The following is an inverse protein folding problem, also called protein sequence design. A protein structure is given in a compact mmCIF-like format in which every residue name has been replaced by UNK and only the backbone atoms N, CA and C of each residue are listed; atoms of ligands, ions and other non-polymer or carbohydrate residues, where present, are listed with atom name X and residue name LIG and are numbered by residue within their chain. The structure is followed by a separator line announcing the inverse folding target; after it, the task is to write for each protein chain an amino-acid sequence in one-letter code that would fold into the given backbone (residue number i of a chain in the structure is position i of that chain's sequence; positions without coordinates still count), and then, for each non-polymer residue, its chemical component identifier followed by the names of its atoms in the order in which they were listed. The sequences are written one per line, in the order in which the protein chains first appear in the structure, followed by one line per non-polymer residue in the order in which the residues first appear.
data_IF_640165036852
#
_entry.id   IF_640165036852
#
_cell.length_a   1.000
_cell.length_b   1.000
_cell.length_c   1.000
_cell.angle_alpha   90.00
_cell.angle_beta   90.00
_cell.angle_gamma   90.00
#
_symmetry.space_group_name_H-M   'P 1'
#
loop_
_entity.id
_entity.type
_entity.pdbx_description
1 polymer ?
#
# COMPACT_ATOMS: atom_id res chain seq x y z
N UNK A 1 -19.33 34.73 8.25
CA UNK A 1 -17.94 33.81 8.72
C UNK A 1 -16.67 34.38 8.29
N UNK A 2 -16.45 33.91 7.24
CA UNK A 2 -15.51 34.33 6.24
C UNK A 2 -15.44 35.22 5.84
N UNK A 3 -16.75 36.01 5.31
CA UNK A 3 -16.73 37.42 5.34
C UNK A 3 -15.86 38.86 6.53
N UNK A 4 -15.08 38.52 7.51
CA UNK A 4 -14.84 39.12 8.78
C UNK A 4 -13.57 38.55 8.31
N UNK A 5 -12.91 38.38 7.76
CA UNK A 5 -11.54 38.09 7.91
C UNK A 5 -11.08 38.79 6.71
N UNK A 6 -10.16 39.63 7.05
CA UNK A 6 -9.32 40.60 5.92
C UNK A 6 -8.72 39.51 4.96
N UNK A 7 -8.93 39.97 3.75
CA UNK A 7 -8.86 39.58 2.40
C UNK A 7 -6.97 39.28 2.76
N UNK A 8 -6.39 37.83 2.51
CA UNK A 8 -4.77 37.46 3.03
C UNK A 8 -5.33 36.90 4.20
N UNK A 9 -5.71 36.76 5.31
CA UNK A 9 -5.98 35.88 6.84
C UNK A 9 -6.04 34.43 6.43
N UNK A 10 -5.99 33.60 7.17
CA UNK A 10 -6.67 32.37 7.49
C UNK A 10 -7.56 32.81 8.20
N UNK A 11 -8.63 31.84 8.36
CA UNK A 11 -9.81 31.95 9.51
C UNK A 11 -9.05 31.19 10.69
N UNK A 12 -9.14 32.25 11.76
CA UNK A 12 -8.51 32.13 13.42
C UNK A 12 -9.71 31.43 14.18
N UNK A 13 -9.26 30.71 15.04
CA UNK A 13 -10.16 30.63 15.94
C UNK A 13 -10.94 30.97 16.84
N UNK A 14 -10.47 32.55 17.03
CA UNK A 14 -10.47 34.02 17.49
C UNK A 14 -11.90 34.26 16.71
N UNK A 15 -11.55 34.54 15.70
CA UNK A 15 -12.48 34.77 14.36
C UNK A 15 -14.06 33.81 14.70
N UNK A 16 -14.05 32.80 14.93
CA UNK A 16 -14.52 31.80 15.39
C UNK A 16 -15.80 32.32 16.59
N UNK A 17 -14.73 32.02 17.60
CA UNK A 17 -15.30 32.77 19.08
C UNK A 17 -15.81 34.26 18.63
N UNK A 18 -15.08 35.41 18.22
CA UNK A 18 -16.13 36.67 17.69
C UNK A 18 -17.33 36.54 17.07
N UNK A 19 -17.65 35.64 16.19
CA UNK A 19 -19.13 35.39 15.46
C UNK A 19 -19.96 34.52 16.44
N UNK A 20 -19.38 33.76 16.90
CA UNK A 20 -20.40 33.02 18.26
C UNK A 20 -21.04 33.58 19.25
N UNK A 21 -20.32 34.52 19.98
CA UNK A 21 -20.80 35.65 20.69
C UNK A 21 -21.32 36.65 20.38
N UNK A 22 -21.16 37.17 18.94
CA UNK A 22 -22.23 37.98 17.77
C UNK A 22 -23.46 37.27 18.18
N UNK A 23 -23.69 36.33 18.20
CA UNK A 23 -25.19 35.18 17.36
C UNK A 23 -25.16 34.77 18.60
N UNK A 24 -24.93 34.46 19.47
CA UNK A 24 -24.38 34.29 21.04
C UNK A 24 -24.26 34.45 21.73
N UNK A 25 -25.07 35.59 22.60
CA UNK A 25 -24.14 36.75 23.60
C UNK A 25 -24.09 35.89 25.08
N UNK A 26 -24.78 35.34 25.53
CA UNK A 26 -25.48 34.34 26.49
C UNK A 26 -24.34 32.52 26.52
N UNK A 27 -23.87 32.37 25.49
CA UNK A 27 -23.16 31.05 24.97
C UNK A 27 -22.04 31.37 25.92
N UNK A 28 -21.78 29.97 26.30
CA UNK A 28 -20.50 29.69 27.17
C UNK A 28 -19.57 28.81 25.84
N UNK A 29 -18.41 29.72 25.67
CA UNK A 29 -17.85 28.92 24.09
C UNK A 29 -16.98 27.63 24.78
N UNK A 30 -16.63 27.72 26.42
CA UNK A 30 -16.16 26.59 27.16
C UNK A 30 -16.87 25.12 26.73
N UNK A 31 -18.45 25.33 27.01
CA UNK A 31 -19.22 24.20 26.71
C UNK A 31 -19.25 23.63 25.21
N UNK A 32 -18.98 24.86 24.39
CA UNK A 32 -18.98 24.52 22.74
C UNK A 32 -17.68 24.13 22.26
N UNK A 33 -17.18 25.09 22.50
CA UNK A 33 -15.09 24.43 21.76
C UNK A 33 -14.42 24.00 22.65
N UNK A 34 -14.79 23.76 24.45
CA UNK A 34 -14.01 22.75 24.89
C UNK A 34 -13.73 21.14 24.62
N UNK A 35 -12.59 20.81 25.73
CA UNK A 35 -12.00 19.61 25.05
C UNK A 35 -13.35 18.83 25.65
N UNK A 36 -14.01 19.25 26.98
CA UNK A 36 -14.93 18.61 27.24
C UNK A 36 -16.36 18.51 26.67
N UNK A 37 -16.65 19.50 25.69
CA UNK A 37 -17.45 19.76 24.97
C UNK A 37 -18.23 18.73 24.29
N UNK A 38 -19.74 18.40 24.49
CA UNK A 38 -19.87 17.24 23.94
C UNK A 38 -19.78 17.97 21.97
N UNK A 39 -19.74 18.33 21.64
CA UNK A 39 -19.28 18.29 19.87
C UNK A 39 -17.62 18.46 19.60
N UNK A 40 -17.24 17.97 20.84
CA UNK A 40 -15.86 17.41 20.69
C UNK A 40 -15.50 16.63 20.43
N UNK A 41 -16.52 15.74 20.66
CA UNK A 41 -16.37 14.04 19.71
C UNK A 41 -16.86 14.29 18.03
N UNK A 42 -17.64 14.63 17.48
CA UNK A 42 -17.65 15.57 16.03
C UNK A 42 -16.55 16.19 15.84
N UNK A 43 -15.59 17.26 16.47
CA UNK A 43 -14.67 17.61 15.89
C UNK A 43 -13.24 16.98 15.35
N UNK A 44 -12.92 15.48 16.55
CA UNK A 44 -12.25 14.93 16.75
C UNK A 44 -12.56 13.62 15.31
N UNK A 45 -13.62 13.51 15.32
CA UNK A 45 -14.55 12.37 14.14
C UNK A 45 -13.93 12.98 12.90
N UNK A 46 -14.07 14.47 12.55
CA UNK A 46 -13.99 15.27 11.36
C UNK A 46 -12.65 15.36 11.30
N UNK A 47 -11.58 15.89 11.82
CA UNK A 47 -10.41 15.63 12.19
C UNK A 47 -9.87 14.55 11.78
N UNK A 48 -9.60 13.47 12.46
CA UNK A 48 -9.58 12.04 12.33
C UNK A 48 -9.95 11.39 10.55
N UNK A 49 -11.17 11.78 10.35
CA UNK A 49 -12.09 11.66 8.72
C UNK A 49 -10.84 12.49 7.70
N UNK A 50 -10.54 13.39 8.39
CA UNK A 50 -9.40 14.38 6.83
C UNK A 50 -7.86 14.19 7.13
N UNK A 51 -7.53 13.62 8.18
CA UNK A 51 -6.34 12.67 8.37
C UNK A 51 -6.19 11.51 7.71
N UNK A 52 -7.62 10.82 7.73
CA UNK A 52 -7.63 9.32 6.93
C UNK A 52 -7.45 9.83 5.30
N UNK A 53 -7.92 10.67 4.77
CA UNK A 53 -8.40 11.02 3.35
C UNK A 53 -6.96 11.28 2.70
N UNK A 54 -6.23 11.49 3.74
CA UNK A 54 -4.62 11.71 2.82
C UNK A 54 -4.39 12.91 1.67
N UNK A 55 -5.84 13.79 1.59
CA UNK A 55 -6.25 14.63 0.92
C UNK A 55 -4.92 15.99 0.80
N UNK A 56 -3.94 16.19 1.81
CA UNK A 56 -2.77 16.86 1.87
C UNK A 56 -3.59 18.28 2.85
N UNK A 57 -2.80 19.57 2.61
CA UNK A 57 -2.71 20.66 2.85
C UNK A 57 -3.81 21.75 2.40
N UNK A 58 -4.92 21.92 3.70
CA UNK A 58 -5.87 22.99 3.20
C UNK A 58 -6.33 23.89 2.72
N UNK A 59 -7.03 24.69 2.43
CA UNK A 59 -8.15 24.40 1.72
C UNK A 59 -7.97 23.44 0.81
N UNK A 60 -8.68 22.39 1.02
CA UNK A 60 -9.11 21.12 -0.17
C UNK A 60 -10.86 21.43 -0.52
N UNK A 61 -11.30 21.73 -2.06
CA UNK A 61 -12.49 21.06 -2.07
C UNK A 61 -12.08 19.84 -3.26
N UNK A 62 -13.36 19.15 -3.15
CA UNK A 62 -13.66 17.68 -3.90
C UNK A 62 -14.97 17.88 -4.91
N UNK A 63 -14.74 17.50 -6.04
CA UNK A 63 -16.19 16.95 -7.10
C UNK A 63 -16.13 15.74 -7.11
N UNK A 64 -17.51 14.96 -7.03
CA UNK A 64 -16.97 13.70 -7.29
C UNK A 64 -16.10 12.72 -6.61
N UNK A 65 -15.63 13.61 -5.84
CA UNK A 65 -14.02 12.25 -4.79
C UNK A 65 -13.18 13.00 -5.61
N UNK A 66 -13.00 13.51 -6.43
CA UNK A 66 -11.25 14.29 -7.44
C UNK A 66 -11.18 15.87 -6.53
N UNK A 67 -9.47 15.70 -6.46
CA UNK A 67 -9.57 16.93 -5.68
C UNK A 67 -9.58 18.05 -6.42
N UNK A 68 -9.59 19.41 -6.69
CA UNK A 68 -8.95 20.60 -6.92
C UNK A 68 -7.74 20.75 -6.41
N UNK A 69 -6.70 21.01 -7.58
CA UNK A 69 -5.71 21.71 -7.50
C UNK A 69 -5.58 23.37 -6.91
N UNK A 70 -5.01 23.81 -6.71
CA UNK A 70 -5.01 24.89 -5.94
C UNK A 70 -4.84 26.34 -6.36
N UNK A 71 -4.33 25.82 -7.68
CA UNK A 71 -4.47 26.70 -8.58
C UNK A 71 -6.06 27.17 -9.46
N UNK A 72 -6.66 25.78 -9.22
CA UNK A 72 -8.45 25.57 -9.51
C UNK A 72 -8.89 26.69 -8.51
N UNK A 73 -8.50 26.69 -7.26
CA UNK A 73 -9.47 27.54 -6.22
C UNK A 73 -9.57 28.55 -6.14
N UNK A 74 -8.96 29.74 -7.11
CA UNK A 74 -9.47 30.89 -7.57
C UNK A 74 -10.47 31.48 -6.98
N UNK A 75 -11.05 32.20 -6.55
CA UNK A 75 -12.64 32.79 -6.41
C UNK A 75 -13.04 33.15 -7.98
N UNK A 76 -12.34 33.95 -8.53
CA UNK A 76 -12.61 33.88 -10.12
C UNK A 76 -12.55 33.20 -10.69
N UNK A 77 -12.27 32.23 -10.62
CA UNK A 77 -12.04 30.67 -11.91
C UNK A 77 -12.79 29.97 -11.21
N UNK A 78 -13.69 30.12 -10.29
CA UNK A 78 -13.68 28.44 -9.22
C UNK A 78 -14.95 27.91 -9.97
N UNK A 79 -15.97 28.83 -10.31
CA UNK A 79 -17.05 28.30 -11.01
C UNK A 79 -17.15 27.63 -12.38
N UNK A 80 -15.86 28.66 -12.97
CA UNK A 80 -15.96 27.63 -14.31
C UNK A 80 -15.36 26.86 -14.38
N UNK A 81 -14.57 26.38 -13.36
CA UNK A 81 -13.70 25.21 -13.63
C UNK A 81 -14.58 24.08 -12.62
N UNK A 82 -15.33 24.14 -11.62
CA UNK A 82 -16.61 23.28 -11.23
C UNK A 82 -17.49 23.26 -12.71
N UNK A 83 -17.85 24.35 -13.44
CA UNK A 83 -19.05 23.88 -14.68
C UNK A 83 -18.15 22.97 -15.78
N UNK A 84 -16.85 23.01 -15.49
CA UNK A 84 -16.12 22.05 -16.91
C UNK A 84 -15.82 20.44 -16.17
N UNK A 85 -15.68 20.35 -14.97
CA UNK A 85 -15.85 19.21 -14.29
C UNK A 85 -17.31 18.67 -14.18
N UNK A 86 -18.12 19.18 -14.29
CA UNK A 86 -19.72 19.18 -14.31
C UNK A 86 -19.93 18.85 -15.43
N UNK A 87 -19.43 19.49 -16.88
CA UNK A 87 -20.16 18.71 -17.95
C UNK A 87 -18.69 17.89 -18.07
N UNK A 88 -17.64 17.48 -18.24
CA UNK A 88 -16.95 16.22 -18.28
C UNK A 88 -17.54 14.98 -17.27
N UNK A 89 -17.92 15.31 -16.23
CA UNK A 89 -18.83 13.75 -15.32
C UNK A 89 -20.17 13.96 -16.24
N UNK A 90 -20.95 14.73 -16.54
CA UNK A 90 -22.22 14.92 -17.52
C UNK A 90 -22.24 13.81 -18.36
N UNK A 91 -21.18 13.83 -19.10
CA UNK A 91 -20.80 13.19 -20.78
C UNK A 91 -20.29 11.73 -20.51
N UNK A 92 -19.87 11.53 -19.15
CA UNK A 92 -19.45 10.15 -18.93
C UNK A 92 -20.61 9.49 -18.05
N UNK A 93 -21.52 9.97 -17.39
CA UNK A 93 -22.68 9.55 -16.70
C UNK A 93 -23.76 9.42 -17.82
N UNK A 94 -23.99 10.21 -18.95
CA UNK A 94 -24.57 10.22 -20.14
C UNK A 94 -24.69 8.84 -20.80
N UNK A 95 -22.94 8.42 -20.89
CA UNK A 95 -22.81 7.12 -21.71
C UNK A 95 -22.86 6.01 -21.06
N UNK A 96 -22.82 6.00 -19.87
CA UNK A 96 -23.42 4.81 -18.94
C UNK A 96 -24.65 4.66 -18.70
N UNK A 97 -25.23 5.44 -18.86
CA UNK A 97 -27.07 5.34 -18.94
C UNK A 97 -27.31 4.60 -20.61
N UNK A 98 -26.65 5.29 -21.37
CA UNK A 98 -26.53 4.93 -23.26
C UNK A 98 -26.42 3.32 -22.86
N UNK A 99 -25.32 2.50 -22.37
CA UNK A 99 -24.99 0.96 -22.11
C UNK A 99 -25.47 0.43 -21.46
N UNK A 100 -26.45 1.20 -20.65
CA UNK A 100 -27.39 0.29 -19.72
C UNK A 100 -27.18 -0.09 -18.49
N UNK A 101 -25.79 0.25 -17.86
CA UNK A 101 -25.02 -0.07 -16.56
C UNK A 101 -25.57 0.98 -15.54
N UNK A 102 -25.78 2.43 -16.11
CA UNK A 102 -26.64 3.08 -14.94
C UNK A 102 -28.36 3.22 -15.63
N UNK A 103 -28.91 2.91 -14.79
CA UNK A 103 -30.43 2.89 -14.49
C UNK A 103 -31.26 3.30 -13.54
N UNK A 104 -32.64 2.95 -13.80
CA UNK A 104 -33.21 3.51 -12.66
C UNK A 104 -33.64 2.30 -11.32
N UNK A 105 -32.72 1.27 -11.46
CA UNK A 105 -32.54 1.02 -10.13
C UNK A 105 -31.34 0.54 -9.45
N UNK A 106 -30.16 1.69 -10.04
CA UNK A 106 -28.88 1.89 -9.31
C UNK A 106 -28.78 2.79 -8.98
N UNK A 107 -28.05 3.35 -7.38
CA UNK A 107 -28.39 4.49 -7.04
C UNK A 107 -26.82 5.45 -7.86
N UNK A 108 -26.93 6.35 -7.75
CA UNK A 108 -25.79 7.02 -8.77
C UNK A 108 -24.90 7.26 -7.72
N UNK A 109 -24.92 7.54 -6.70
CA UNK A 109 -23.65 7.53 -5.69
C UNK A 109 -23.09 6.32 -5.69
N UNK A 110 -24.09 5.03 -5.36
CA UNK A 110 -22.96 3.75 -4.94
C UNK A 110 -22.35 3.41 -6.48
N UNK A 111 -22.75 3.87 -7.49
CA UNK A 111 -22.20 3.48 -9.03
C UNK A 111 -20.92 4.67 -8.94
N UNK A 112 -21.30 5.76 -8.03
CA UNK A 112 -19.48 6.33 -8.87
C UNK A 112 -18.69 6.30 -7.73
N UNK A 113 -19.35 5.20 -6.27
CA UNK A 113 -18.26 4.94 -5.35
C UNK A 113 -17.28 3.74 -6.15
N UNK A 114 -18.45 2.69 -6.85
CA UNK A 114 -17.56 1.32 -7.43
C UNK A 114 -16.74 1.55 -8.36
N UNK A 115 -16.65 2.69 -8.67
CA UNK A 115 -15.39 2.85 -9.72
C UNK A 115 -13.97 2.55 -9.40
N UNK A 116 -13.48 1.91 -10.07
CA UNK A 116 -11.89 1.12 -10.28
C UNK A 116 -11.02 3.02 -9.63
N UNK A 117 -11.27 3.89 -9.47
CA UNK A 117 -10.07 4.96 -9.08
C UNK A 117 -10.91 5.30 -7.53
N UNK A 118 -11.99 4.47 -6.99
CA UNK A 118 -12.46 5.42 -5.86
C UNK A 118 -11.69 4.62 -4.77
N UNK A 119 -10.87 5.15 -3.72
CA UNK A 119 -9.90 5.19 -2.65
C UNK A 119 -10.48 5.50 -1.54
N UNK A 120 -10.52 4.72 -0.44
CA UNK A 120 -10.40 5.65 0.94
C UNK A 120 -9.68 6.54 1.42
N UNK A 121 -8.42 6.35 1.13
CA UNK A 121 -7.34 7.25 1.28
C UNK A 121 -6.26 7.73 -0.33
N UNK A 122 -5.99 8.43 -0.45
CA UNK A 122 -5.33 8.83 -1.30
C UNK A 122 -3.73 9.27 -0.59
N UNK A 123 -3.06 8.74 -0.57
CA UNK A 123 -0.93 8.82 -0.41
C UNK A 123 -0.22 9.36 -1.73
N UNK A 124 -0.21 11.00 -1.54
CA UNK A 124 0.49 11.26 -2.21
C UNK A 124 1.94 10.47 -2.45
N UNK A 125 2.49 9.54 -1.41
CA UNK A 125 3.65 9.03 -2.36
C UNK A 125 3.38 7.70 -2.97
N UNK A 126 1.99 7.20 -3.24
CA UNK A 126 1.44 6.25 -4.18
C UNK A 126 1.86 6.89 -4.97
N UNK A 127 0.85 8.03 -5.05
CA UNK A 127 0.82 8.71 -6.79
C UNK A 127 1.55 9.61 -7.18
N UNK A 128 2.47 10.37 -6.41
CA UNK A 128 3.87 11.03 -7.40
C UNK A 128 4.90 10.21 -7.44
N UNK A 129 5.57 9.35 -6.27
CA UNK A 129 6.90 8.64 -6.90
C UNK A 129 6.90 8.28 -7.94
N UNK A 130 7.99 8.31 -8.16
CA UNK A 130 8.97 7.47 -9.58
C UNK A 130 9.09 6.03 -8.99
N UNK A 131 8.31 5.12 -9.58
CA UNK A 131 8.31 3.91 -9.23
C UNK A 131 10.22 3.40 -10.05
N UNK A 132 10.47 2.44 -8.64
CA UNK A 132 11.76 1.87 -10.06
C UNK A 132 11.12 0.39 -9.99
N UNK A 133 11.40 -0.44 -11.06
CA UNK A 133 11.00 -1.30 -11.26
C UNK A 133 12.39 -2.51 -10.87
N UNK A 134 11.78 -3.42 -10.68
CA UNK A 134 12.84 -4.78 -10.48
C UNK A 134 12.15 -5.62 -11.50
N UNK A 135 13.45 -5.72 -12.00
CA UNK A 135 13.77 -7.00 -12.81
C UNK A 135 13.81 -8.41 -12.39
N UNK A 136 12.66 -9.22 -12.31
CA UNK A 136 12.37 -10.57 -11.19
C UNK A 136 12.73 -11.40 -12.74
N UNK A 137 13.08 -11.32 -14.08
CA UNK A 137 13.35 -12.36 -14.63
C UNK A 137 15.04 -12.74 -14.80
N UNK A 138 15.44 -14.24 -14.57
CA UNK A 138 16.83 -14.80 -14.30
C UNK A 138 17.49 -14.53 -15.34
N UNK A 139 18.46 -14.40 -15.59
CA UNK A 139 19.56 -14.52 -16.92
C UNK A 139 20.13 -16.02 -16.96
N UNK A 140 20.31 -16.65 -15.61
CA UNK A 140 20.88 -18.13 -15.71
C UNK A 140 21.17 -18.71 -14.40
N UNK A 141 21.71 -18.09 -13.26
CA UNK A 141 22.56 -18.49 -12.41
C UNK A 141 21.19 -18.74 -11.03
N UNK A 142 21.02 -19.91 -10.90
CA UNK A 142 20.55 -20.56 -9.62
C UNK A 142 21.40 -20.31 -8.37
N UNK A 143 21.14 -19.52 -7.54
CA UNK A 143 22.01 -19.28 -6.38
C UNK A 143 21.27 -19.70 -4.93
N UNK A 144 21.80 -20.53 -4.32
CA UNK A 144 20.47 -20.80 -2.63
C UNK A 144 20.32 -19.63 -2.07
N UNK A 145 19.49 -19.20 -1.24
CA UNK A 145 19.22 -18.05 -0.54
C UNK A 145 19.86 -17.92 0.57
N UNK A 146 20.52 -19.22 1.02
CA UNK A 146 21.44 -19.37 2.48
C UNK A 146 22.94 -19.39 1.99
N UNK A 147 22.96 -19.37 0.66
CA UNK A 147 24.58 -19.00 -0.03
C UNK A 147 25.01 -17.41 -0.23
N UNK A 148 25.25 -16.67 1.28
CA UNK A 148 25.51 -15.65 0.99
C UNK A 148 26.24 -15.37 -0.32
N UNK A 149 27.79 -16.13 0.48
CA UNK A 149 28.44 -15.93 -0.92
C UNK A 149 28.30 -15.84 -2.55
N UNK A 150 27.56 -16.58 -2.73
CA UNK A 150 27.17 -16.71 -4.34
C UNK A 150 26.37 -15.67 -4.98
N UNK A 151 25.52 -15.29 -3.66
CA UNK A 151 24.27 -14.39 -3.61
C UNK A 151 24.77 -12.98 -3.55
N UNK A 152 26.20 -12.66 -3.28
CA UNK A 152 27.14 -11.26 -2.96
C UNK A 152 27.42 -11.00 -4.76
N UNK A 153 27.89 -11.70 -5.62
CA UNK A 153 28.12 -11.51 -6.63
C UNK A 153 27.53 -11.53 -7.52
N UNK A 154 25.97 -11.59 -7.28
CA UNK A 154 25.35 -11.90 -8.30
C UNK A 154 24.52 -10.19 -8.70
N UNK A 155 24.36 -10.00 -10.18
CA UNK A 155 23.82 -8.86 -10.53
C UNK A 155 22.61 -8.47 -9.75
N UNK A 156 22.21 -7.27 -9.97
CA UNK A 156 20.63 -6.80 -9.45
C UNK A 156 19.57 -7.53 -9.96
N UNK A 157 19.33 -8.18 -11.26
CA UNK A 157 18.91 -8.92 -12.04
C UNK A 157 18.81 -10.27 -11.28
N UNK A 158 19.46 -11.07 -11.45
CA UNK A 158 20.13 -12.40 -10.40
C UNK A 158 19.66 -12.53 -8.98
N UNK A 159 20.14 -11.02 -8.13
CA UNK A 159 19.67 -11.04 -6.96
C UNK A 159 17.89 -10.61 -6.62
N UNK A 160 17.14 -9.67 -7.79
CA UNK A 160 15.45 -10.01 -7.58
C UNK A 160 14.76 -11.16 -7.97
N UNK A 161 15.50 -12.30 -8.56
CA UNK A 161 15.19 -13.46 -9.16
C UNK A 161 15.37 -14.37 -7.87
N UNK A 162 16.52 -14.08 -7.43
CA UNK A 162 16.33 -15.27 -6.67
C UNK A 162 15.76 -15.27 -5.25
N UNK A 163 15.60 -13.64 -5.06
CA UNK A 163 14.52 -13.49 -3.69
C UNK A 163 13.29 -13.76 -4.10
N UNK A 164 12.75 -13.44 -5.29
CA UNK A 164 11.23 -14.00 -5.92
C UNK A 164 11.04 -15.58 -5.55
N UNK A 165 12.01 -16.11 -6.02
CA UNK A 165 12.05 -17.54 -6.36
C UNK A 165 11.59 -18.24 -4.79
N UNK A 166 12.15 -17.81 -3.71
CA UNK A 166 12.54 -18.24 -2.14
C UNK A 166 11.60 -17.46 -1.41
N UNK A 167 10.63 -16.58 -1.82
CA UNK A 167 9.96 -16.04 -1.30
C UNK A 167 8.66 -16.58 -0.90
N UNK A 168 8.04 -16.42 0.09
CA UNK A 168 6.82 -17.27 1.00
C UNK A 168 5.57 -16.04 1.26
N UNK A 169 4.36 -16.53 0.84
CA UNK A 169 3.75 -15.88 0.49
C UNK A 169 2.71 -16.16 1.39
N UNK A 170 1.80 -15.22 2.53
CA UNK A 170 0.66 -15.80 2.85
C UNK A 170 -0.49 -15.28 2.09
N UNK A 171 -1.33 -16.13 1.89
CA UNK A 171 -2.97 -15.62 1.05
C UNK A 171 -4.17 -15.31 1.84
N UNK A 172 -5.03 -14.73 1.08
CA UNK A 172 -6.33 -14.75 2.16
C UNK A 172 -7.02 -16.21 1.98
N UNK A 173 -7.04 -17.05 1.21
CA UNK A 173 -7.91 -18.63 0.92
C UNK A 173 -6.22 -19.53 1.22
N UNK A 174 -6.96 -20.62 1.38
CA UNK A 174 -5.92 -21.68 1.76
C UNK A 174 -5.53 -22.89 0.56
N UNK A 175 -6.79 -22.49 -0.54
CA UNK A 175 -7.18 -22.63 -2.07
C UNK A 175 -5.93 -22.63 -2.60
N UNK A 176 -5.67 -23.39 -4.13
CA UNK A 176 -4.92 -22.80 -5.01
C UNK A 176 -5.04 -21.50 -5.67
N UNK A 177 -5.79 -20.14 -5.10
CA UNK A 177 -6.31 -18.86 -5.87
C UNK A 177 -5.30 -17.93 -6.38
N UNK A 178 -5.13 -17.68 -7.69
CA UNK A 178 -4.21 -16.99 -8.57
C UNK A 178 -4.41 -15.47 -7.88
N UNK A 179 -3.38 -15.32 -7.25
CA UNK A 179 -3.31 -13.68 -6.47
C UNK A 179 -2.79 -12.71 -7.74
N UNK A 180 -3.42 -11.38 -8.06
CA UNK A 180 -3.27 -10.90 -8.87
C UNK A 180 -2.42 -9.55 -9.12
N UNK A 181 -1.99 -9.65 -7.46
CA UNK A 181 -1.24 -8.76 -6.92
C UNK A 181 -0.27 -9.15 -5.91
N UNK A 182 0.97 -9.08 -6.12
CA UNK A 182 2.15 -9.48 -5.22
C UNK A 182 2.23 -8.44 -3.95
N UNK A 183 1.88 -8.43 -3.09
CA UNK A 183 3.52 -7.36 -1.82
C UNK A 183 4.10 -8.15 -1.39
N UNK A 184 5.33 -7.19 -1.37
CA UNK A 184 6.50 -7.74 -0.08
C UNK A 184 6.80 -6.28 0.58
N UNK A 185 6.40 -6.59 1.78
CA UNK A 185 6.95 -5.90 2.77
C UNK A 185 7.86 -5.50 3.32
N UNK A 186 9.08 -4.57 3.21
CA UNK A 186 10.44 -4.41 3.68
C UNK A 186 10.64 -4.04 4.87
N UNK A 187 11.22 -4.15 6.39
CA UNK A 187 11.41 -3.73 6.96
C UNK A 187 12.38 -4.20 8.08
N UNK A 188 12.12 -3.71 9.35
CA UNK A 188 12.53 -4.16 10.63
C UNK A 188 11.71 -4.44 11.30
N UNK A 189 11.35 -5.86 11.42
CA UNK A 189 10.32 -6.80 12.07
C UNK A 189 10.46 -6.86 13.73
N UNK A 190 11.68 -6.57 14.49
CA UNK A 190 12.49 -6.18 15.59
C UNK A 190 12.08 -5.21 15.92
N UNK A 191 11.46 -4.35 15.13
CA UNK A 191 11.57 -2.67 15.36
C UNK A 191 10.00 -2.14 15.51
N UNK A 192 9.71 -1.34 16.54
CA UNK A 192 8.05 -0.93 16.64
C UNK A 192 7.31 -0.53 15.28
N UNK A 193 8.01 0.37 14.42
CA UNK A 193 7.87 0.55 12.90
C UNK A 193 7.29 -0.51 11.86
N UNK A 194 8.64 -1.36 12.12
CA UNK A 194 8.22 -2.84 10.83
C UNK A 194 7.26 -3.88 11.49
N UNK A 195 7.13 -4.03 12.75
CA UNK A 195 5.75 -4.46 13.80
C UNK A 195 4.79 -3.77 13.46
N UNK A 196 4.52 -2.49 13.35
CA UNK A 196 3.70 -1.68 13.05
C UNK A 196 2.56 -2.00 11.61
N UNK A 197 4.02 -1.17 10.26
CA UNK A 197 3.64 -2.35 8.53
C UNK A 197 2.90 -3.38 8.96
N UNK A 198 3.66 -4.64 9.57
CA UNK A 198 3.09 -5.66 8.97
C UNK A 198 1.78 -5.82 9.47
N UNK A 199 1.42 -5.51 11.16
CA UNK A 199 -0.04 -5.75 11.84
C UNK A 199 -1.11 -5.05 10.43
N UNK A 200 -0.59 -3.87 10.13
CA UNK A 200 -1.54 -2.84 8.80
C UNK A 200 -1.76 -3.62 7.50
N UNK A 201 -0.62 -4.35 7.32
CA UNK A 201 -0.79 -5.20 6.00
C UNK A 201 -1.18 -6.32 6.32
N UNK A 202 -1.10 -7.00 7.92
CA UNK A 202 -2.39 -8.40 7.92
C UNK A 202 -3.80 -7.92 8.08
N UNK A 203 -3.99 -6.76 8.31
CA UNK A 203 -5.49 -6.20 8.29
C UNK A 203 -5.78 -5.60 7.19
N UNK A 204 -4.98 -5.66 5.92
CA UNK A 204 -5.58 -5.44 4.42
C UNK A 204 -5.79 -7.03 4.35
N UNK A 205 -5.03 -7.66 4.51
CA UNK A 205 -5.02 -8.74 3.51
C UNK A 205 -6.14 -9.82 4.49
N UNK A 206 -7.47 -9.45 5.25
CA UNK A 206 -8.23 -10.11 5.28
C UNK A 206 -9.44 -9.95 4.88
N UNK A 207 -9.25 -8.49 3.94
CA UNK A 207 -10.43 -8.17 3.34
C UNK A 207 -10.24 -8.93 1.32
N UNK A 208 -8.59 -8.45 1.04
CA UNK A 208 -8.12 -8.49 0.07
C UNK A 208 -8.26 -10.14 -0.19
N UNK A 209 -9.13 -10.63 -1.48
CA UNK A 209 -9.19 -11.90 -2.02
C UNK A 209 -7.74 -12.13 -3.52
N UNK A 210 -7.21 -10.77 -3.70
CA UNK A 210 -6.69 -11.03 -5.15
C UNK A 210 -4.66 -10.67 -4.29
N UNK A 211 -4.91 -10.56 -2.94
CA UNK A 211 -3.06 -10.19 -2.82
C UNK A 211 -2.53 -11.71 -2.43
N UNK A 212 -1.63 -11.46 -2.50
CA UNK A 212 -0.54 -12.20 -1.96
C UNK A 212 0.57 -11.60 -1.21
N UNK A 213 0.97 -11.86 0.10
CA UNK A 213 1.95 -11.01 0.57
C UNK A 213 3.25 -11.69 1.35
N UNK A 214 4.21 -10.87 1.11
CA UNK A 214 5.61 -11.87 1.22
C UNK A 214 6.80 -11.10 2.44
N UNK A 215 7.30 -11.10 2.44
CA UNK A 215 7.62 -9.98 3.96
C UNK A 215 9.77 -10.44 3.51
N UNK A 216 10.13 -9.33 3.29
CA UNK A 216 11.79 -8.81 3.49
C UNK A 216 12.51 -8.88 4.72
N UNK A 217 13.46 -9.13 5.17
CA UNK A 217 14.35 -8.86 6.33
C UNK A 217 14.92 -7.69 6.24
N UNK A 218 14.62 -6.50 6.62
CA UNK A 218 15.84 -4.99 6.41
C UNK A 218 16.52 -4.92 8.16
N UNK A 219 16.90 -5.42 8.96
CA UNK A 219 17.33 -5.22 10.15
C UNK A 219 18.40 -4.43 10.44
N UNK A 220 17.82 -3.35 11.56
CA UNK A 220 18.86 -2.07 11.73
C UNK A 220 20.02 -2.41 12.55
N UNK A 221 20.04 -3.55 13.13
CA UNK A 221 20.96 -3.91 14.25
C UNK A 221 21.95 -5.01 13.63
N UNK A 222 23.46 -5.44 14.44
CA UNK A 222 23.93 -6.56 13.89
C UNK A 222 23.11 -7.62 14.02
N UNK A 223 23.19 -8.32 12.60
CA UNK A 223 22.39 -10.10 12.71
C UNK A 223 23.07 -11.11 13.82
N UNK A 224 21.77 -11.43 15.10
CA UNK A 224 22.32 -12.16 15.61
C UNK A 224 21.26 -12.93 16.39
N UNK A 225 20.93 -13.81 17.26
CA UNK A 225 19.80 -14.62 17.36
C UNK A 225 18.63 -13.58 18.65
N UNK A 226 19.29 -12.84 19.44
CA UNK A 226 18.40 -12.03 20.42
C UNK A 226 18.02 -10.80 19.39
N UNK A 227 18.57 -10.09 18.51
CA UNK A 227 18.29 -9.22 17.90
C UNK A 227 17.21 -9.09 16.59
N UNK A 228 17.44 -10.77 16.33
CA UNK A 228 16.74 -11.03 15.51
C UNK A 228 15.27 -11.69 15.83
N UNK A 229 15.04 -12.13 16.94
CA UNK A 229 13.89 -12.91 17.56
C UNK A 229 12.52 -12.91 16.85
N UNK A 230 12.35 -11.53 16.57
CA UNK A 230 10.96 -11.99 16.08
C UNK A 230 11.12 -11.95 14.69
N UNK A 231 11.82 -11.37 13.57
CA UNK A 231 12.31 -12.13 12.44
C UNK A 231 12.03 -13.53 12.04
N UNK A 232 12.71 -13.79 12.98
CA UNK A 232 12.96 -15.46 13.02
C UNK A 232 11.62 -15.98 13.73
N UNK A 233 10.78 -15.73 14.32
CA UNK A 233 9.96 -16.32 14.37
C UNK A 233 8.64 -15.87 13.38
N UNK A 234 8.78 -14.80 12.52
CA UNK A 234 7.85 -14.42 11.61
C UNK A 234 8.50 -16.01 10.09
N UNK A 235 9.75 -15.62 10.00
CA UNK A 235 10.35 -16.84 9.13
C UNK A 235 10.12 -18.27 9.37
N UNK A 236 9.47 -18.94 10.63
CA UNK A 236 9.64 -19.57 11.10
C UNK A 236 8.09 -20.29 10.57
N UNK A 237 7.64 -18.92 11.48
CA UNK A 237 6.32 -19.14 11.11
C UNK A 237 5.57 -19.51 9.61
N UNK A 238 6.22 -19.06 8.31
CA UNK A 238 5.81 -18.96 7.10
C UNK A 238 6.41 -20.68 6.78
N UNK A 239 7.73 -20.73 7.43
CA UNK A 239 8.01 -22.36 6.79
C UNK A 239 7.49 -23.22 7.45
N UNK A 240 6.61 -23.45 8.64
CA UNK A 240 5.85 -24.52 9.22
C UNK A 240 4.04 -24.29 9.32
N UNK A 241 3.49 -23.06 8.98
CA UNK A 241 2.11 -22.68 9.48
C UNK A 241 1.47 -22.58 8.37
N UNK A 242 0.11 -23.28 8.20
CA UNK A 242 -0.79 -23.31 6.92
C UNK A 242 -1.35 -21.78 7.46
N UNK A 243 -1.68 -20.98 6.00
CA UNK A 243 -2.14 -19.64 6.28
C UNK A 243 -2.90 -19.04 7.24
N UNK A 244 -3.84 -19.61 7.48
CA UNK A 244 -5.15 -19.49 8.60
C UNK A 244 -4.35 -19.21 9.71
N UNK A 245 -3.25 -19.98 10.37
CA UNK A 245 -2.78 -19.58 11.39
C UNK A 245 -1.24 -18.69 11.64
N UNK A 246 -0.77 -19.11 10.66
CA UNK A 246 0.20 -18.19 10.00
C UNK A 246 -0.31 -16.84 10.46
N UNK A 247 -1.23 -16.06 9.75
CA UNK A 247 -2.10 -14.76 9.86
C UNK A 247 -2.32 -14.63 11.20
N UNK A 248 -2.77 -15.63 12.12
CA UNK A 248 -3.09 -15.16 13.52
C UNK A 248 -1.77 -15.03 14.23
N UNK A 249 -0.94 -15.91 13.80
CA UNK A 249 0.28 -16.20 14.67
C UNK A 249 1.55 -14.93 14.60
N UNK A 250 1.59 -14.22 13.35
CA UNK A 250 2.33 -13.25 12.74
C UNK A 250 1.23 -12.07 12.99
N UNK A 251 -0.13 -12.14 13.24
CA UNK A 251 -0.65 -11.09 14.22
C UNK A 251 -0.39 -10.84 15.98
N UNK A 252 0.10 -11.41 16.25
CA UNK A 252 0.37 -11.76 17.63
C UNK A 252 1.71 -11.53 17.45
N UNK A 253 2.65 -11.65 17.24
CA UNK A 253 4.28 -11.26 17.06
C UNK A 253 4.05 -10.16 16.42
N UNK A 254 3.79 -9.79 16.40
CA UNK A 254 3.04 -8.04 15.66
C UNK A 254 3.07 -7.08 16.71
N UNK A 255 2.06 -7.61 17.78
CA UNK A 255 2.05 -6.61 19.05
C UNK A 255 2.96 -6.40 20.00
N UNK A 256 2.78 -4.73 20.72
CA UNK A 256 4.19 -4.77 21.48
C UNK A 256 4.44 -4.91 22.29
N UNK A 257 3.45 -5.93 22.81
CA UNK A 257 2.92 -7.02 24.18
C UNK A 257 4.08 -8.40 24.31
N UNK A 258 3.51 -8.64 22.98
CA UNK A 258 4.13 -9.74 22.75
C UNK A 258 6.02 -9.57 22.33
N UNK A 259 5.99 -8.76 21.44
CA UNK A 259 7.24 -8.04 21.32
C UNK A 259 8.21 -7.75 22.70
N UNK A 260 7.74 -7.66 23.88
CA UNK A 260 8.63 -6.96 25.12
C UNK A 260 8.46 -8.40 25.92
N UNK A 261 7.50 -8.83 25.76
CA UNK A 261 7.62 -10.21 26.24
C UNK A 261 9.15 -11.52 25.94
N UNK A 262 8.52 -11.07 24.95
CA UNK A 262 10.03 -11.97 23.67
C UNK A 262 11.18 -11.35 24.59
N UNK A 263 11.56 -10.36 24.33
CA UNK A 263 12.93 -9.77 24.57
C UNK A 263 13.14 -9.82 26.27
N UNK A 264 12.17 -9.68 26.94
CA UNK A 264 12.48 -9.94 28.50
C UNK A 264 13.27 -11.65 28.84
N UNK A 265 12.70 -12.10 27.94
CA UNK A 265 13.27 -13.50 27.55
C UNK A 265 12.01 -14.63 27.56
N UNK A 266 10.88 -14.24 28.03
CA UNK A 266 9.63 -15.31 27.29
C UNK A 266 10.03 -16.49 26.10
N UNK A 267 10.02 -17.61 26.13
CA UNK A 267 9.93 -18.12 24.61
C UNK A 267 8.95 -17.84 23.65
N UNK A 268 9.28 -18.07 22.90
CA UNK A 268 8.22 -17.82 21.48
C UNK A 268 6.89 -18.22 21.13
N UNK A 269 7.17 -19.84 21.93
CA UNK A 269 6.72 -20.97 22.10
C UNK A 269 5.61 -21.02 22.70
N UNK A 270 5.35 -20.42 23.86
CA UNK A 270 4.33 -19.68 24.80
C UNK A 270 2.77 -18.95 24.23
N UNK A 271 3.46 -18.38 22.52
CA UNK A 271 2.77 -17.35 22.03
C UNK A 271 1.81 -18.65 21.15
N UNK A 272 2.66 -19.32 20.31
CA UNK A 272 1.41 -20.22 19.47
C UNK A 272 0.04 -20.64 20.15
N UNK A 273 -0.65 -20.50 19.27
CA UNK A 273 -2.12 -21.29 19.27
C UNK A 273 -2.13 -22.38 19.25
N UNK A 274 -3.70 -23.04 20.03
CA UNK A 274 -3.66 -24.24 20.22
C UNK A 274 -3.91 -24.73 18.42
N UNK A 275 -3.45 -25.73 17.83
CA UNK A 275 -3.51 -26.37 16.50
C UNK A 275 -2.26 -25.90 15.87
N UNK A 276 -1.46 -25.56 16.75
CA UNK A 276 -0.01 -25.09 15.45
C UNK A 276 0.87 -26.12 15.81
N UNK A 277 1.45 -26.71 14.90
CA UNK A 277 2.54 -27.80 15.00
C UNK A 277 3.77 -26.69 15.64
N UNK A 278 3.74 -27.45 17.29
CA UNK A 278 4.80 -26.54 17.88
C UNK A 278 6.17 -26.88 18.04
N UNK A 279 5.98 -28.85 17.72
CA UNK A 279 7.95 -29.07 17.46
C UNK A 279 7.95 -28.92 16.37
N UNK A 280 7.95 -28.77 14.74
CA UNK A 280 8.30 -28.36 14.27
C UNK A 280 8.44 -26.68 13.76
N UNK A 281 8.08 -25.86 14.46
CA UNK A 281 7.89 -24.65 14.30
C UNK A 281 8.88 -24.73 15.63
N UNK A 282 9.47 -24.92 16.79
CA UNK A 282 10.62 -24.80 17.40
C UNK A 282 12.21 -25.36 16.96
N UNK A 283 11.46 -26.19 16.28
CA UNK A 283 12.99 -27.13 15.43
C UNK A 283 13.32 -26.28 14.51
N UNK A 284 12.71 -25.60 13.54
CA UNK A 284 13.27 -24.41 12.58
C UNK A 284 13.18 -23.09 13.44
N UNK A 285 12.77 -22.49 13.94
CA UNK A 285 12.59 -21.26 14.53
C UNK A 285 14.28 -21.55 14.77
N UNK A 286 15.26 -22.49 16.00
CA UNK A 286 16.30 -22.62 16.60
C UNK A 286 17.08 -22.93 15.47
N UNK A 287 16.91 -23.59 14.00
CA UNK A 287 18.14 -23.73 12.92
C UNK A 287 17.76 -22.74 12.07
N UNK A 288 16.62 -21.61 12.50
CA UNK A 288 16.43 -20.56 11.10
C UNK A 288 18.67 -19.74 10.82
N UNK A 289 19.22 -19.63 9.87
CA UNK A 289 20.26 -19.49 9.39
C UNK A 289 20.71 -17.77 9.84
N UNK A 290 21.49 -17.29 10.31
CA UNK A 290 21.88 -15.87 10.07
C UNK A 290 21.72 -15.28 8.38
N UNK A 291 22.17 -16.31 7.36
CA UNK A 291 22.18 -16.09 6.21
C UNK A 291 21.61 -15.37 5.34
N UNK A 292 19.98 -16.27 5.64
CA UNK A 292 18.86 -15.38 5.08
C UNK A 292 18.32 -13.53 4.99
N UNK A 293 19.32 -13.48 6.07
CA UNK A 293 18.61 -12.15 7.10
C UNK A 293 19.49 -11.25 6.29
N UNK A 294 20.73 -11.57 6.25
CA UNK A 294 21.96 -11.27 5.04
C UNK A 294 21.51 -10.94 3.86
N UNK A 295 21.29 -12.01 3.21
CA UNK A 295 20.82 -12.12 1.59
C UNK A 295 19.69 -10.97 1.69
N UNK A 296 18.81 -11.11 2.37
CA UNK A 296 18.14 -9.81 2.58
C UNK A 296 18.68 -8.68 2.60
N UNK A 297 18.99 -8.44 3.46
CA UNK A 297 19.74 -6.98 4.02
C UNK A 297 20.57 -6.83 2.47
N UNK A 298 21.60 -7.43 2.20
CA UNK A 298 22.38 -7.02 0.87
C UNK A 298 21.16 -6.80 -0.27
N UNK A 299 20.31 -7.29 -0.69
CA UNK A 299 19.19 -7.28 -1.42
C UNK A 299 18.61 -5.71 -1.34
N UNK A 300 18.35 -5.48 -0.15
CA UNK A 300 17.62 -4.24 0.22
C UNK A 300 18.53 -2.76 0.13
N UNK A 301 20.02 -3.17 0.22
CA UNK A 301 21.19 -2.11 0.26
C UNK A 301 21.44 -2.41 -1.55
N UNK A 302 21.92 -3.28 -2.50
CA UNK A 302 22.18 -3.12 -3.53
C UNK A 302 21.28 -2.63 -4.95
N UNK A 303 19.81 -3.61 -4.31
CA UNK A 303 19.04 -3.54 -5.47
C UNK A 303 17.72 -2.56 -5.08
N UNK A 304 17.10 -2.36 -3.89
CA UNK A 304 16.12 -1.52 -3.51
C UNK A 304 16.98 -0.22 -2.76
N UNK A 305 18.02 0.11 -2.76
CA UNK A 305 19.23 1.67 -2.12
C UNK A 305 18.52 1.68 -0.67
N UNK A 306 18.01 1.04 -0.10
CA UNK A 306 17.46 1.24 1.18
C UNK A 306 18.68 1.18 2.40
N UNK A 307 19.03 2.01 3.24
CA UNK A 307 19.74 1.68 4.25
C UNK A 307 18.98 0.62 5.33
N UNK A 308 19.78 -0.17 5.98
CA UNK A 308 19.49 -0.73 7.05
C UNK A 308 18.68 -0.26 8.16
N UNK A 309 17.27 -1.35 7.94
CA UNK A 309 16.40 -0.35 8.95
C UNK A 309 15.01 0.42 8.32
N UNK A 310 15.41 1.10 6.87
CA UNK A 310 14.71 1.97 6.41
C UNK A 310 13.75 0.85 5.98
N UNK A 311 12.30 1.18 5.57
CA UNK A 311 11.03 0.25 5.45
C UNK A 311 10.51 0.69 3.74
N UNK A 312 9.78 -0.03 2.93
CA UNK A 312 9.65 0.02 1.90
C UNK A 312 8.47 -1.07 1.35
N UNK A 313 7.91 -0.93 0.36
CA UNK A 313 6.73 -2.10 -0.24
C UNK A 313 7.70 -1.90 -1.74
N UNK A 314 6.97 -3.37 -2.03
CA UNK A 314 7.09 -3.73 -3.56
C UNK A 314 5.78 -3.91 -3.91
N UNK A 315 5.13 -3.87 -4.99
CA UNK A 315 3.96 -4.14 -5.89
C UNK A 315 3.80 -4.55 -6.99
N UNK A 316 4.18 -6.11 -7.03
CA UNK A 316 4.42 -6.68 -8.78
C UNK A 316 5.43 -6.06 -9.04
N UNK A 317 6.33 -5.73 -8.35
CA UNK A 317 7.98 -5.71 -9.07
C UNK A 317 7.67 -4.06 -8.84
N UNK A 318 6.82 -3.19 -8.80
CA UNK A 318 7.18 -1.59 -8.36
C UNK A 318 7.68 -1.13 -6.64
N UNK A 319 8.80 -0.75 -6.45
CA UNK A 319 8.89 -0.58 -5.56
C UNK A 319 9.04 0.75 -5.35
N UNK A 320 8.35 1.02 -3.97
CA UNK A 320 8.13 2.30 -3.24
C UNK A 320 9.00 2.36 -1.67
N UNK A 321 10.17 3.52 -1.90
CA UNK A 321 10.95 3.63 -0.33
C UNK A 321 11.67 4.81 -0.92
N UNK A 322 12.74 5.18 0.38
CA UNK A 322 12.30 4.65 1.94
C UNK A 322 11.05 5.44 2.17
N UNK A 323 10.25 4.49 3.17
CA UNK A 323 9.08 5.02 3.54
C UNK A 323 9.37 5.92 5.03
N UNK A 324 8.69 7.26 4.66
CA UNK A 324 9.15 8.29 6.21
C UNK A 324 7.41 8.24 7.42
N UNK A 325 7.25 8.43 6.75
CA UNK A 325 5.31 8.02 7.12
C UNK A 325 4.79 7.05 7.84
N UNK A 326 3.65 7.00 8.25
CA UNK A 326 2.96 5.55 8.92
C UNK A 326 2.30 4.57 7.37
N UNK A 327 2.81 4.00 7.15
CA UNK A 327 1.80 3.72 6.01
C UNK A 327 0.33 2.44 6.49
N UNK A 328 -0.50 2.73 6.52
CA UNK A 328 -1.73 2.59 6.93
C UNK A 328 -2.64 1.76 5.94
N UNK A 329 -3.63 0.94 6.75
CA UNK A 329 -4.35 -0.20 5.95
C UNK A 329 -5.06 0.48 4.99
N UNK A 330 -5.45 1.81 4.72
CA UNK A 330 -6.34 2.33 3.46
C UNK A 330 -5.08 2.56 2.13
N UNK A 331 -3.73 2.51 2.55
CA UNK A 331 -3.15 3.37 1.68
C UNK A 331 -2.32 1.40 0.69
N UNK A 332 -2.40 0.34 1.62
CA UNK A 332 -2.57 -0.93 0.60
C UNK A 332 -3.62 -1.15 0.08
N UNK A 333 -4.69 -0.84 0.37
CA UNK A 333 -6.13 -0.73 -0.52
C UNK A 333 -5.72 0.62 -1.86
N UNK A 334 -5.38 1.11 -1.39
CA UNK A 334 -4.85 2.44 -2.76
C UNK A 334 -3.64 1.39 -3.72
N UNK A 335 -3.17 1.05 -2.90
CA UNK A 335 -1.71 0.47 -3.73
C UNK A 335 -2.27 -0.93 -4.54
N UNK A 336 -2.94 -1.61 -3.93
CA UNK A 336 -4.06 -3.27 -4.74
C UNK A 336 -5.00 -2.22 -6.06
N UNK A 337 -5.69 -1.17 -5.60
CA UNK A 337 -6.04 -0.96 -6.71
C UNK A 337 -5.30 -0.56 -7.64
N UNK A 338 -4.38 0.83 -7.62
CA UNK A 338 -3.24 0.74 -8.51
C UNK A 338 -2.56 0.10 -9.35
N UNK A 339 -2.59 -1.17 -8.57
CA UNK A 339 -1.76 -2.01 -9.04
C UNK A 339 -2.99 -2.85 -9.72
N UNK A 340 -3.73 -3.60 -9.98
CA UNK A 340 -4.72 -4.02 -9.88
C UNK A 340 -5.72 -3.37 -11.38
N UNK A 341 -5.26 -2.95 -12.41
CA UNK A 341 -4.85 -1.98 -13.62
C UNK A 341 -6.46 -3.28 -14.45
N UNK A 342 -6.65 -2.89 -14.89
CA UNK A 342 -7.29 -3.70 -16.57
C UNK A 342 -6.27 -4.28 -16.88
N UNK A 343 -4.89 -4.17 -17.09
CA UNK A 343 -3.97 -4.63 -17.54
C UNK A 343 -3.63 -5.85 -16.66
N UNK A 344 -3.43 -5.81 -15.48
CA UNK A 344 -3.46 -7.11 -14.93
C UNK A 344 -4.70 -8.28 -14.89
N UNK A 345 -5.47 -7.61 -15.10
CA UNK A 345 -6.76 -8.37 -15.17
C UNK A 345 -6.94 -9.24 -16.29
N UNK A 346 -6.24 -8.56 -17.41
CA UNK A 346 -5.76 -9.07 -18.56
C UNK A 346 -4.92 -9.73 -18.40
N UNK A 347 -3.73 -10.11 -18.61
CA UNK A 347 -2.90 -11.04 -17.94
C UNK A 347 -3.40 -11.83 -17.25
N UNK A 348 -4.07 -12.02 -16.42
CA UNK A 348 -4.81 -13.04 -15.36
C UNK A 348 -5.93 -13.88 -16.43
N UNK A 349 -6.34 -13.12 -17.26
CA UNK A 349 -7.32 -13.72 -18.47
C UNK A 349 -6.59 -14.68 -18.88
N UNK A 350 -5.42 -14.32 -19.52
CA UNK A 350 -5.09 -14.99 -20.54
C UNK A 350 -3.62 -16.33 -20.12
N UNK A 351 -3.43 -15.78 -18.68
CA UNK A 351 -2.81 -17.22 -17.55
C UNK A 351 -3.34 -18.12 -17.30
N UNK A 352 -4.76 -17.33 -16.78
CA UNK A 352 -5.56 -18.82 -16.33
C UNK A 352 -6.29 -20.05 -17.63
N UNK A 353 -5.84 -19.85 -19.14
CA UNK A 353 -6.05 -20.59 -20.10
C UNK A 353 -4.36 -21.59 -20.42
N UNK A 354 -3.35 -21.19 -19.41
CA UNK A 354 -2.40 -22.37 -19.50
C UNK A 354 -2.07 -23.46 -18.20
N UNK A 355 -1.93 -24.16 -18.86
CA UNK A 355 -1.85 -25.56 -17.98
C UNK A 355 -0.63 -25.55 -16.92
N UNK A 356 -0.59 -24.47 -15.94
CA UNK A 356 -0.03 -24.07 -15.09
C UNK A 356 -0.66 -23.76 -13.09
N UNK A 357 0.53 -24.34 -12.20
CA UNK A 357 -0.12 -24.38 -10.68
C UNK A 357 -0.48 -22.84 -10.67
N UNK A 358 -1.51 -22.38 -10.01
CA UNK A 358 -1.76 -21.41 -9.14
C UNK A 358 -0.95 -20.53 -9.18
N UNK A 359 0.28 -20.68 -8.01
CA UNK A 359 1.44 -20.15 -7.60
C UNK A 359 2.35 -19.72 -8.45
N UNK A 360 2.54 -20.56 -9.54
CA UNK A 360 3.70 -20.06 -10.49
C UNK A 360 2.75 -19.22 -11.61
N UNK A 361 1.16 -19.55 -11.57
CA UNK A 361 0.42 -18.13 -12.39
C UNK A 361 0.66 -16.85 -11.85
N UNK A 362 0.58 -16.57 -10.47
CA UNK A 362 1.02 -15.73 -9.52
C UNK A 362 1.96 -14.93 -9.73
N UNK A 363 3.09 -15.63 -9.53
CA UNK A 363 4.44 -15.40 -9.83
C UNK A 363 5.02 -15.10 -11.82
N UNK A 364 3.96 -15.78 -12.75
CA UNK A 364 4.14 -14.61 -13.98
C UNK A 364 3.07 -13.57 -13.81
N UNK A 365 2.20 -13.56 -13.09
CA UNK A 365 1.54 -12.39 -13.26
C UNK A 365 2.66 -11.24 -12.79
N UNK A 366 3.38 -11.61 -11.86
CA UNK A 366 4.06 -10.17 -11.38
C UNK A 366 4.96 -9.89 -11.92
N UNK A 367 5.96 -10.98 -12.39
CA UNK A 367 6.84 -10.64 -13.61
C UNK A 367 6.63 -10.20 -14.86
N UNK A 368 5.59 -9.92 -15.66
CA UNK A 368 5.30 -9.97 -16.91
C UNK A 368 4.57 -8.59 -16.67
N UNK A 369 3.72 -8.28 -14.94
CA UNK A 369 3.39 -6.46 -15.04
C UNK A 369 4.98 -5.81 -14.87
N UNK A 370 5.92 -6.30 -13.83
CA UNK A 370 6.41 -5.32 -13.83
C UNK A 370 7.80 -5.26 -15.04
N UNK A 371 8.00 -6.12 -15.82
CA UNK A 371 8.51 -6.05 -16.99
C UNK A 371 7.72 -5.11 -17.96
N UNK A 372 6.33 -5.06 -18.19
CA UNK A 372 5.51 -4.30 -19.15
C UNK A 372 5.36 -2.97 -18.11
N UNK A 373 5.14 -3.23 -17.40
CA UNK A 373 5.28 -1.44 -16.53
C UNK A 373 6.60 -0.89 -16.67
N UNK A 374 7.72 -1.74 -16.67
CA UNK A 374 9.29 -0.87 -16.40
C UNK A 374 9.17 -0.25 -18.26
N UNK A 375 8.20 -0.37 -19.45
CA UNK A 375 8.51 -0.49 -20.71
C UNK A 375 8.27 1.03 -21.25
N UNK A 376 9.17 1.83 -21.43
CA UNK A 376 8.72 3.48 -21.73
C UNK A 376 6.98 3.33 -22.33
N UNK A 377 6.44 4.00 -22.21
CA UNK A 377 4.99 4.18 -22.81
C UNK A 377 5.68 4.77 -23.75
N UNK A 378 5.51 3.97 -25.42
CA UNK A 378 5.72 4.57 -26.29
C UNK A 378 4.70 5.64 -26.97
N UNK A 379 5.22 6.64 -27.03
CA UNK A 379 4.68 8.12 -27.18
C UNK A 379 3.79 7.68 -29.01
N UNK A 380 2.62 6.84 -28.69
CA UNK A 380 2.20 7.40 -29.82
C UNK A 380 1.51 8.30 -30.77
N UNK A 381 2.30 9.20 -31.43
CA UNK A 381 1.82 9.81 -32.28
C UNK A 381 3.13 10.31 -33.03
N UNK A 382 3.93 9.49 -34.01
CA UNK A 382 4.81 10.00 -34.80
C UNK A 382 4.32 11.31 -35.74
N UNK A 383 4.32 12.22 -35.73
CA UNK A 383 4.16 13.12 -37.02
C UNK A 383 3.90 12.89 -38.44
N UNK A 384 3.24 12.26 -39.03
CA UNK A 384 3.52 11.44 -40.40
C UNK A 384 3.53 13.26 -41.07
N UNK A 385 4.62 13.51 -41.15
CA UNK A 385 4.69 14.27 -42.20
C UNK A 385 3.70 14.12 -44.13
N UNK A 386 2.64 13.79 -44.28
CA UNK A 386 1.99 14.35 -45.44
C UNK A 386 3.13 14.77 -46.54
N UNK A 387 3.62 14.05 -47.61
CA UNK A 387 4.18 14.46 -48.81
C UNK A 387 3.10 15.92 -49.24
N UNK A 388 3.28 16.97 -49.60
CA UNK A 388 2.64 18.09 -49.91
C UNK A 388 2.73 17.41 -51.78
N UNK A 389 1.06 16.95 -51.58
CA UNK A 389 0.59 17.11 -52.96
C UNK A 389 1.07 18.17 -53.89
N UNK A 390 1.77 18.29 -54.79
CA UNK A 390 1.69 19.42 -55.83
C UNK A 390 1.04 19.75 -56.43
N UNK A 391 -0.13 19.99 -56.32
CA UNK A 391 -1.02 20.24 -57.32
C UNK A 391 -0.46 21.82 -58.36
N UNK A 392 -0.05 21.28 -59.50
CA UNK A 392 -0.33 22.38 -60.77
C UNK A 392 -1.28 22.09 -61.36
#
# INVERSE_FOLDING_TARGET
MYQKVKNDKILTVDNVKSVLLNLFPDANIWDILGIHSKYDNDRKEGASFYEMTGLGPLPQALYNGEPFKLEQLNPEELETNVLHRMMDATINLQREVFMGTLNDRTNVIDFLMEKNNVVPRVNPLVLHTKWQYLNLISTSVTADIEDFSTFFFLDSQDKSAVIAKNMYYLTQEEDDVISSVTLWIIADFDKPSGRKLLLNALKFMKTSVHSRLGVIYNPTSKINEENTAISRGVLAAFLTQKNSFLRNFLRKLAKEETATAIYSGEKIKTFLTEGMDKNAFEKKYNTVGVNIFRTHQLFCQDVLKLRPGEIGIVSNGKFLGPLDENFYTEDFYFLEKTTFTNFVEKIKGIVENMDISSKNMSDLVMKVDALLSSLPKRASRHDITFLRENHR
#
